data_IF_474049097525
#
_entry.id   IF_474049097525
#
_cell.length_a   1.000
_cell.length_b   1.000
_cell.length_c   1.000
_cell.angle_alpha   90.00
_cell.angle_beta   90.00
_cell.angle_gamma   90.00
#
_symmetry.space_group_name_H-M   'P 1'
#
loop_
_entity.id
_entity.type
_entity.pdbx_description
1 polymer ?
#
# COMPACT_ATOMS: atom_id res chain seq x y z
N UNK A 1 -29.88 5.28 -0.54
CA UNK A 1 -28.44 5.63 -2.05
C UNK A 1 -27.17 5.75 -1.46
N UNK A 2 -26.22 4.51 -2.18
CA UNK A 2 -25.20 4.08 -1.94
C UNK A 2 -23.83 4.61 -2.72
N UNK A 3 -24.29 5.39 -3.68
CA UNK A 3 -23.35 6.31 -4.74
C UNK A 3 -23.31 7.24 -4.21
N UNK A 4 -21.77 7.70 -4.48
CA UNK A 4 -21.30 8.91 -3.65
C UNK A 4 -20.75 8.51 -2.25
N UNK A 5 -20.90 7.53 -1.71
CA UNK A 5 -20.44 7.45 -1.03
C UNK A 5 -18.54 6.50 -0.72
N UNK A 6 -18.05 6.96 0.18
CA UNK A 6 -16.44 6.37 0.43
C UNK A 6 -16.98 4.65 0.20
N UNK A 7 -16.08 3.93 -0.71
CA UNK A 7 -15.97 2.67 -0.81
C UNK A 7 -15.27 2.08 0.72
N UNK A 8 -14.50 2.42 1.11
CA UNK A 8 -14.10 2.36 2.43
C UNK A 8 -15.03 2.54 3.35
N UNK A 9 -15.72 3.51 3.75
CA UNK A 9 -17.06 3.59 4.15
C UNK A 9 -17.94 2.67 4.14
N UNK A 10 -18.02 2.20 3.19
CA UNK A 10 -19.26 1.25 2.75
C UNK A 10 -18.20 0.02 3.01
N UNK A 11 -17.36 -0.33 2.95
CA UNK A 11 -17.17 -1.79 3.26
C UNK A 11 -16.98 -1.65 5.06
N UNK A 12 -16.66 -0.56 5.61
CA UNK A 12 -16.57 -0.09 7.48
C UNK A 12 -17.85 -0.99 7.23
N UNK A 13 -19.53 -0.31 7.20
CA UNK A 13 -20.51 -0.47 7.59
C UNK A 13 -20.93 -1.94 7.23
N UNK A 14 -20.43 -2.61 5.97
CA UNK A 14 -20.70 -4.11 6.31
C UNK A 14 -20.13 -4.89 7.28
N UNK A 15 -18.77 -4.90 7.48
CA UNK A 15 -17.93 -5.55 8.77
C UNK A 15 -18.87 -5.18 9.74
N UNK A 16 -19.09 -4.13 9.83
CA UNK A 16 -19.89 -3.53 11.09
C UNK A 16 -21.19 -4.61 11.35
N UNK A 17 -22.01 -4.93 9.75
CA UNK A 17 -23.54 -5.70 10.48
C UNK A 17 -23.09 -6.87 10.53
N UNK A 18 -22.02 -7.65 9.77
CA UNK A 18 -21.36 -8.51 10.16
C UNK A 18 -21.24 -9.33 11.30
N UNK A 19 -20.31 -8.12 11.77
CA UNK A 19 -19.32 -8.68 12.83
C UNK A 19 -19.30 -7.49 13.80
N UNK A 20 -19.80 -7.30 14.71
CA UNK A 20 -19.59 -6.23 15.84
C UNK A 20 -18.49 -6.29 16.67
N UNK A 21 -17.61 -7.14 16.91
CA UNK A 21 -17.17 -7.26 18.10
C UNK A 21 -15.28 -6.62 17.25
N UNK A 22 -15.32 -6.09 15.81
CA UNK A 22 -13.87 -5.88 15.30
C UNK A 22 -13.36 -4.22 15.39
N UNK A 23 -13.27 -3.92 16.28
CA UNK A 23 -12.41 -2.32 15.84
C UNK A 23 -11.90 -1.78 14.41
N UNK A 24 -12.62 -1.26 13.52
CA UNK A 24 -12.78 -0.65 12.25
C UNK A 24 -12.17 0.54 12.38
N UNK A 25 -11.47 0.74 11.43
CA UNK A 25 -10.90 2.29 10.77
C UNK A 25 -10.85 1.94 9.31
N UNK A 26 -11.79 3.05 8.92
CA UNK A 26 -11.98 3.32 7.85
C UNK A 26 -11.43 4.62 6.78
N UNK A 27 -10.23 4.53 5.86
CA UNK A 27 -9.37 5.92 5.40
C UNK A 27 -9.74 6.04 3.84
N UNK A 28 -10.33 6.88 3.77
CA UNK A 28 -10.07 7.34 1.88
C UNK A 28 -9.16 8.48 1.65
N UNK A 29 -8.07 8.17 1.13
CA UNK A 29 -7.08 8.73 0.81
C UNK A 29 -6.11 8.32 0.01
N UNK A 30 -5.22 9.01 -0.72
CA UNK A 30 -4.42 8.49 -1.82
C UNK A 30 -3.60 7.50 -1.07
N UNK A 31 -2.88 6.72 -1.68
CA UNK A 31 -1.58 5.61 -0.97
C UNK A 31 -0.60 6.45 -0.77
N UNK A 32 -0.44 7.40 -1.90
CA UNK A 32 0.97 8.61 -1.64
C UNK A 32 0.69 9.16 -0.61
N UNK A 33 -0.22 9.62 -0.34
CA UNK A 33 -0.74 10.64 1.20
C UNK A 33 -0.46 10.24 2.28
N UNK A 34 -0.56 8.91 2.24
CA UNK A 34 -0.41 7.90 3.38
C UNK A 34 0.61 7.91 4.27
N UNK A 35 1.03 8.43 5.58
CA UNK A 35 2.39 7.88 5.76
C UNK A 35 2.68 6.63 6.29
N UNK A 36 3.93 5.82 5.97
CA UNK A 36 4.01 4.33 6.53
C UNK A 36 3.35 3.81 7.79
N UNK A 37 3.91 4.77 9.13
CA UNK A 37 3.52 4.67 10.07
C UNK A 37 2.04 4.37 10.92
N UNK A 38 0.92 4.74 9.74
CA UNK A 38 -0.13 4.82 10.34
C UNK A 38 -0.36 3.01 10.05
N UNK A 39 0.19 2.15 9.12
CA UNK A 39 0.07 0.79 9.00
C UNK A 39 1.05 -0.26 10.47
N UNK A 40 1.51 0.84 11.09
CA UNK A 40 2.47 0.01 12.26
C UNK A 40 1.40 -0.60 13.28
N UNK A 41 1.99 -1.74 13.66
CA UNK A 41 0.77 -2.37 14.48
C UNK A 41 -0.07 -3.12 13.96
N UNK A 42 -0.48 -3.28 12.24
CA UNK A 42 -0.74 -4.52 11.60
C UNK A 42 0.41 -5.61 11.70
N UNK A 43 -0.45 -6.90 12.17
CA UNK A 43 -0.36 -8.17 11.92
C UNK A 43 0.46 -8.42 10.45
N UNK A 44 -1.00 -8.42 9.39
CA UNK A 44 -0.62 -8.19 8.16
C UNK A 44 -1.92 -7.74 7.57
N UNK A 45 -1.09 -7.60 5.88
CA UNK A 45 -2.41 -6.91 4.85
C UNK A 45 -2.52 -7.32 3.75
N UNK A 46 -3.35 -7.29 3.11
CA UNK A 46 -3.84 -7.41 1.55
C UNK A 46 -4.02 -5.86 0.52
N UNK A 47 -2.86 -5.68 -0.46
CA UNK A 47 -2.70 -5.08 -1.78
C UNK A 47 -3.93 -5.74 -2.38
N UNK A 48 -5.17 -5.09 -2.96
CA UNK A 48 -6.49 -5.18 -3.55
C UNK A 48 -6.45 -4.14 -4.27
N UNK A 49 -5.51 -3.92 -5.20
CA UNK A 49 -5.48 -2.60 -6.31
C UNK A 49 -5.69 -2.92 -7.69
N UNK A 50 -6.17 -2.21 -8.32
CA UNK A 50 -6.13 -2.31 -10.13
C UNK A 50 -4.85 -1.71 -11.00
N UNK A 51 -4.42 -0.81 -10.20
CA UNK A 51 -3.36 -0.13 -10.83
C UNK A 51 -1.62 -0.48 -10.62
N UNK A 52 -0.88 -0.54 -11.57
CA UNK A 52 0.70 -1.13 -10.88
C UNK A 52 1.23 -0.37 -9.90
N UNK A 53 0.86 1.57 -10.12
CA UNK A 53 1.20 2.35 -9.28
C UNK A 53 1.11 2.59 -7.92
N UNK A 54 0.02 2.38 -7.44
CA UNK A 54 -0.86 1.77 -6.68
C UNK A 54 -0.52 0.46 -5.74
N UNK A 55 0.11 -0.78 -6.84
CA UNK A 55 0.51 -1.58 -5.89
C UNK A 55 2.02 -1.72 -5.46
N UNK A 56 2.79 -1.27 -6.22
CA UNK A 56 4.21 -0.39 -6.42
C UNK A 56 4.03 0.83 -4.85
N UNK A 57 3.51 1.85 -5.39
CA UNK A 57 3.24 2.52 -3.48
C UNK A 57 2.96 1.54 -2.10
N UNK A 58 1.71 0.85 -2.53
CA UNK A 58 1.23 -0.01 -1.23
C UNK A 58 2.57 -1.23 -1.14
N UNK A 59 3.21 -1.96 -2.10
CA UNK A 59 4.12 -2.61 -1.31
C UNK A 59 5.47 -1.73 -0.66
N UNK A 60 6.10 -0.55 -1.09
CA UNK A 60 6.73 0.53 -0.53
C UNK A 60 6.54 0.62 1.24
N UNK A 61 5.24 1.27 1.10
CA UNK A 61 4.44 1.45 2.76
C UNK A 61 3.96 0.03 3.17
N UNK A 62 3.85 -1.35 3.00
CA UNK A 62 4.08 -2.29 3.83
C UNK A 62 5.67 -2.96 4.13
N UNK A 63 6.43 -2.56 3.16
CA UNK A 63 7.93 -2.87 3.31
C UNK A 63 8.39 -1.66 4.65
N UNK A 64 7.85 -0.76 4.24
CA UNK A 64 8.42 0.37 4.84
C UNK A 64 8.17 0.05 7.00
N UNK A 65 6.53 -0.03 6.94
CA UNK A 65 5.73 -0.31 8.13
C UNK A 65 6.57 -2.16 8.71
N UNK A 66 6.97 -2.52 7.87
CA UNK A 66 7.73 -3.79 8.53
C UNK A 66 5.99 -5.24 9.02
N UNK A 67 5.19 -4.91 7.73
CA UNK A 67 3.98 -5.44 7.64
C UNK A 67 4.29 -6.95 6.17
N UNK A 68 3.71 -8.00 6.26
CA UNK A 68 3.40 -8.92 5.69
C UNK A 68 2.49 -8.75 5.23
N UNK A 69 2.67 -8.75 3.81
CA UNK A 69 1.74 -8.76 3.16
C UNK A 69 1.06 -9.69 1.97
N UNK A 70 -0.05 -9.99 1.49
CA UNK A 70 -0.60 -10.48 0.17
C UNK A 70 -1.11 -9.29 -1.05
N UNK A 71 -0.53 -9.39 -2.01
CA UNK A 71 -0.86 -8.76 -3.52
C UNK A 71 -1.53 -9.70 -3.82
N UNK A 72 -2.66 -9.23 -3.73
CA UNK A 72 -4.02 -9.99 -4.73
C UNK A 72 -4.43 -9.22 -6.24
N UNK A 73 -5.24 -10.10 -6.82
CA UNK A 73 -4.97 -9.87 -8.57
C UNK A 73 -5.62 -10.53 -9.70
N UNK A 74 -6.40 -10.34 -10.57
CA UNK A 74 -6.72 -11.00 -11.59
C UNK A 74 -5.63 -10.62 -12.51
N UNK A 75 -5.64 -11.38 -13.67
CA UNK A 75 -4.86 -11.78 -15.19
C UNK A 75 -6.10 -12.11 -15.88
N UNK A 76 -7.20 -11.03 -16.33
CA UNK A 76 -8.02 -11.19 -17.06
C UNK A 76 -8.45 -11.99 -17.96
N UNK A 77 -7.55 -11.77 -19.20
CA UNK A 77 -7.32 -12.35 -20.46
C UNK A 77 -7.26 -13.69 -20.21
N UNK A 78 -6.61 -14.34 -19.37
CA UNK A 78 -5.77 -15.57 -18.69
C UNK A 78 -6.98 -16.22 -17.92
N UNK A 79 -8.01 -16.06 -17.26
CA UNK A 79 -8.76 -16.63 -16.49
C UNK A 79 -7.88 -16.49 -15.19
N UNK A 80 -7.02 -16.04 -14.77
CA UNK A 80 -6.23 -16.28 -13.82
C UNK A 80 -6.33 -15.61 -12.57
N UNK A 81 -6.83 -16.12 -11.39
CA UNK A 81 -6.65 -15.61 -9.99
C UNK A 81 -5.08 -15.32 -9.60
N UNK A 82 -4.49 -14.42 -8.74
CA UNK A 82 -3.47 -14.64 -8.19
C UNK A 82 -2.92 -13.97 -6.94
N UNK A 83 -2.13 -14.55 -5.76
CA UNK A 83 -1.59 -13.42 -4.98
C UNK A 83 -0.13 -14.17 -4.55
N UNK A 84 -0.03 -12.68 -4.69
CA UNK A 84 1.84 -12.59 -4.24
C UNK A 84 2.26 -12.43 -2.72
N UNK A 85 3.03 -13.48 -1.87
CA UNK A 85 3.20 -13.54 -0.31
C UNK A 85 4.31 -12.76 -0.04
N UNK A 86 4.47 -11.55 0.41
CA UNK A 86 5.40 -10.67 1.04
C UNK A 86 5.88 -10.42 2.41
N UNK A 87 7.15 -10.36 2.77
CA UNK A 87 7.34 -10.29 3.45
C UNK A 87 8.50 -8.99 3.92
N UNK A 88 8.97 -8.06 4.72
CA UNK A 88 9.73 -7.02 4.95
C UNK A 88 10.77 -8.41 6.06
N UNK A 89 11.91 -9.23 5.29
CA UNK A 89 12.61 -10.19 5.26
C UNK A 89 13.61 -9.83 4.62
N UNK A 90 15.04 -10.10 5.07
CA UNK A 90 16.19 -9.85 4.16
C UNK A 90 16.25 -10.71 2.81
N UNK A 91 15.47 -11.60 2.45
CA UNK A 91 15.10 -12.74 1.45
C UNK A 91 14.22 -12.97 0.87
N UNK A 92 12.95 -11.78 1.55
CA UNK A 92 11.97 -11.38 1.08
C UNK A 92 11.83 -11.14 -0.40
N UNK A 93 11.25 -11.44 -1.45
CA UNK A 93 11.06 -11.34 -2.59
C UNK A 93 9.64 -10.55 -2.80
N UNK A 94 9.36 -9.50 -3.14
CA UNK A 94 8.37 -9.12 -3.41
C UNK A 94 7.69 -9.20 -4.79
N UNK A 95 6.01 -8.93 -5.16
CA UNK A 95 5.88 -8.59 -6.82
C UNK A 95 6.52 -7.63 -7.13
N UNK A 96 7.34 -6.58 -7.00
CA UNK A 96 8.17 -5.41 -8.15
C UNK A 96 9.31 -6.04 -8.00
N UNK A 97 9.69 -7.27 -7.85
CA UNK A 97 10.77 -7.98 -7.98
C UNK A 97 10.84 -8.72 -9.49
N UNK A 98 9.74 -9.17 -9.92
CA UNK A 98 9.42 -9.70 -11.26
C UNK A 98 8.68 -8.48 -12.29
N UNK A 99 8.94 -7.44 -11.90
CA UNK A 99 8.43 -6.82 -12.95
C UNK A 99 9.46 -5.85 -13.75
N UNK A 100 8.80 -6.07 -15.25
CA UNK A 100 10.05 -5.50 -16.48
C UNK A 100 9.73 -3.81 -16.73
N UNK A 101 10.74 -3.55 -17.14
CA UNK A 101 11.15 -2.40 -17.19
C UNK A 101 9.88 -1.27 -18.02
N UNK A 102 9.38 -2.08 -18.73
CA UNK A 102 7.88 -1.52 -18.74
C UNK A 102 6.91 -1.46 -17.98
N UNK A 103 6.74 -2.40 -17.31
CA UNK A 103 6.03 -1.96 -16.17
C UNK A 103 6.49 -1.17 -15.28
N UNK A 104 7.49 -1.53 -14.83
CA UNK A 104 7.92 0.00 -13.89
C UNK A 104 8.03 1.21 -14.49
N UNK A 105 8.36 1.65 -15.92
CA UNK A 105 7.74 2.83 -16.31
C UNK A 105 6.18 3.27 -16.17
N UNK A 106 5.48 2.03 -16.65
CA UNK A 106 3.51 2.34 -16.16
C UNK A 106 3.31 3.07 -15.00
N UNK A 107 3.78 1.85 -13.79
CA UNK A 107 3.65 2.21 -12.49
C UNK A 107 4.24 3.65 -11.92
N UNK A 108 5.56 4.23 -12.72
CA UNK A 108 5.44 5.50 -12.49
C UNK A 108 4.50 6.73 -13.37
N UNK A 109 4.38 6.29 -14.26
CA UNK A 109 2.86 7.05 -14.86
C UNK A 109 1.81 7.19 -14.14
N UNK A 110 1.51 5.72 -13.66
CA UNK A 110 0.03 5.93 -12.79
C UNK A 110 0.15 6.48 -11.71
N UNK A 111 1.25 6.85 -11.38
CA UNK A 111 1.78 7.38 -10.01
C UNK A 111 1.59 8.73 -9.85
N UNK A 112 0.63 9.49 -9.18
CA UNK A 112 0.33 10.87 -9.42
C UNK A 112 -0.59 11.81 -10.47
N UNK A 113 -1.64 10.22 -11.42
CA UNK A 113 -2.34 10.42 -12.45
C UNK A 113 -3.81 10.78 -11.49
N UNK A 114 -4.84 11.69 -11.41
CA UNK A 114 -5.66 11.46 -11.04
C UNK A 114 -6.42 10.21 -11.86
N UNK A 115 -7.80 9.65 -11.42
CA UNK A 115 -8.45 8.63 -12.00
C UNK A 115 -9.27 8.59 -13.34
N UNK A 116 -9.41 10.15 -13.42
CA UNK A 116 -9.54 10.59 -14.89
C UNK A 116 -9.52 10.13 -16.13
N UNK A 117 -8.19 9.79 -16.61
CA UNK A 117 -7.65 9.86 -17.04
C UNK A 117 -7.68 8.08 -17.85
N UNK A 118 -8.62 7.04 -17.03
CA UNK A 118 -9.09 6.04 -17.58
C UNK A 118 -10.01 5.97 -18.27
N UNK A 119 -10.45 6.82 -19.19
CA UNK A 119 -11.09 7.62 -20.01
C UNK A 119 -11.05 6.90 -21.62
N UNK A 120 -9.92 5.78 -21.39
CA UNK A 120 -10.30 5.58 -22.73
C UNK A 120 -9.08 3.96 -22.60
N UNK A 121 -9.28 3.44 -21.38
CA UNK A 121 -8.88 2.29 -20.90
C UNK A 121 -9.45 1.35 -20.62
N UNK A 122 -10.49 0.30 -21.54
CA UNK A 122 -11.01 -0.80 -20.65
C UNK A 122 -10.70 -1.00 -19.48
N UNK A 123 -10.98 -0.81 -18.64
CA UNK A 123 -10.84 -1.33 -16.78
C UNK A 123 -11.16 -2.90 -17.55
N UNK A 124 -9.31 -3.66 -16.75
CA UNK A 124 -9.74 -5.11 -17.07
C UNK A 124 -10.70 -6.07 -17.02
N UNK A 125 -11.40 -6.51 -18.11
CA UNK A 125 -12.75 -7.14 -17.95
C UNK A 125 -12.41 -8.26 -16.46
N UNK A 126 -13.15 -8.08 -15.14
CA UNK A 126 -13.07 -9.29 -14.43
C UNK A 126 -14.46 -9.54 -14.26
N UNK A 127 -14.81 -11.05 -13.99
CA UNK A 127 -16.08 -11.56 -13.24
C UNK A 127 -15.91 -11.72 -11.91
N UNK A 128 -17.07 -11.86 -11.44
CA UNK A 128 -16.96 -12.08 -10.05
C UNK A 128 -16.26 -13.13 -9.40
N UNK A 129 -16.68 -14.24 -10.70
CA UNK A 129 -15.75 -15.23 -9.94
C UNK A 129 -14.44 -15.18 -9.82
N UNK A 130 -13.41 -14.50 -10.78
CA UNK A 130 -12.13 -14.22 -10.37
C UNK A 130 -11.90 -13.62 -9.59
N UNK A 131 -12.43 -12.34 -9.07
CA UNK A 131 -12.21 -11.30 -7.68
C UNK A 131 -12.27 -12.52 -6.68
N UNK A 132 -13.60 -13.07 -6.55
CA UNK A 132 -13.32 -14.34 -5.18
C UNK A 132 -12.69 -15.06 -5.32
N UNK A 133 -12.33 -15.63 -6.55
CA UNK A 133 -10.88 -16.68 -6.51
C UNK A 133 -9.66 -15.57 -5.58
N UNK A 134 -9.20 -15.22 -6.52
CA UNK A 134 -7.96 -14.13 -5.69
C UNK A 134 -8.34 -13.88 -4.54
N UNK A 135 -9.72 -13.35 -4.10
CA UNK A 135 -9.72 -13.19 -2.82
C UNK A 135 -9.78 -13.93 -1.93
N UNK A 136 -9.78 -15.54 -2.27
CA UNK A 136 -9.97 -17.01 -1.34
C UNK A 136 -8.65 -17.17 -1.47
N UNK A 137 -7.61 -16.85 -2.48
CA UNK A 137 -6.19 -17.27 -2.33
C UNK A 137 -5.53 -16.18 -1.49
N UNK A 138 -6.09 -15.18 -1.33
CA UNK A 138 -5.29 -13.83 -0.50
C UNK A 138 -5.84 -14.17 1.04
N UNK A 139 -7.17 -14.32 1.63
CA UNK A 139 -7.99 -14.64 2.34
C UNK A 139 -7.36 -15.42 3.13
N UNK A 140 -6.35 -16.81 2.52
CA UNK A 140 -5.70 -18.17 2.95
C UNK A 140 -4.13 -17.92 3.30
N UNK A 141 -3.66 -16.81 2.63
CA UNK A 141 -2.31 -16.67 2.52
C UNK A 141 -2.49 -15.44 3.66
N UNK A 142 -3.04 -14.86 3.90
CA UNK A 142 -3.27 -14.09 5.36
C UNK A 142 -3.55 -14.63 6.70
N UNK A 143 -3.89 -15.59 6.58
CA UNK A 143 -4.50 -16.35 7.69
C UNK A 143 -3.05 -16.78 8.27
N UNK A 144 -2.47 -17.66 6.91
CA UNK A 144 -1.62 -18.38 7.21
C UNK A 144 -0.15 -17.41 7.64
N UNK A 145 -0.04 -16.36 6.88
CA UNK A 145 0.43 -15.18 7.53
C UNK A 145 0.59 -14.66 9.15
N UNK A 146 -0.68 -14.51 9.38
CA UNK A 146 -0.67 -14.22 11.15
C UNK A 146 -0.39 -15.25 11.52
N UNK A 147 -0.24 -16.37 11.31
CA UNK A 147 -0.34 -17.36 12.23
C UNK A 147 -1.80 -18.38 12.67
N UNK A 148 -3.19 -17.22 12.28
CA UNK A 148 -4.45 -18.04 12.43
C UNK A 148 -5.11 -19.10 11.73
N UNK A 149 -4.30 -19.84 11.13
CA UNK A 149 -4.33 -21.13 10.66
C UNK A 149 -2.83 -21.64 10.80
N UNK A 150 -2.65 -22.87 10.91
CA UNK A 150 -1.60 -24.09 11.01
C UNK A 150 -0.60 -23.99 9.87
N UNK A 151 -1.43 -23.62 8.55
CA UNK A 151 -0.47 -23.45 7.14
C UNK A 151 0.40 -22.71 7.35
N UNK A 152 1.75 -22.96 6.26
CA UNK A 152 2.72 -22.25 6.49
C UNK A 152 2.62 -21.45 5.19
N UNK A 153 3.07 -19.66 5.56
CA UNK A 153 2.67 -18.56 4.65
C UNK A 153 3.69 -19.06 3.90
N UNK A 154 3.85 -18.78 2.03
CA UNK A 154 4.59 -19.21 1.20
C UNK A 154 4.66 -17.31 0.87
N UNK A 155 6.06 -17.11 1.50
CA UNK A 155 6.71 -15.79 1.60
C UNK A 155 7.78 -16.24 0.24
N UNK A 156 7.29 -14.96 -0.98
CA UNK A 156 8.14 -14.99 -1.63
C UNK A 156 7.80 -15.97 -2.78
N UNK A 157 6.52 -16.75 -2.94
CA UNK A 157 5.74 -17.31 -4.37
C UNK A 157 4.85 -16.36 -4.47
N UNK A 158 4.49 -16.46 -5.77
CA UNK A 158 3.55 -15.82 -6.25
C UNK A 158 2.39 -17.51 -6.73
N UNK A 159 1.19 -17.25 -6.29
CA UNK A 159 -0.10 -17.99 -6.00
C UNK A 159 -0.43 -17.98 -7.46
N UNK A 160 -0.87 -19.06 -8.28
CA UNK A 160 -1.40 -18.59 -9.70
C UNK A 160 -2.54 -19.83 -9.70
N UNK A 161 -3.74 -19.88 -9.78
CA UNK A 161 -5.11 -20.61 -10.20
C UNK A 161 -5.78 -19.98 -11.73
N UNK A 162 -5.70 -21.16 -12.33
CA UNK A 162 -6.25 -20.99 -14.10
C UNK A 162 -7.48 -21.69 -13.92
N UNK A 163 -8.25 -20.71 -13.97
CA UNK A 163 -9.86 -21.27 -13.84
C UNK A 163 -10.68 -22.14 -15.15
N UNK A 164 -9.91 -21.38 -16.25
CA UNK A 164 -10.44 -22.48 -17.69
C UNK A 164 -9.77 -23.61 -17.25
N UNK A 165 -8.56 -24.27 -17.15
CA UNK A 165 -8.13 -25.36 -16.72
C UNK A 165 -7.71 -25.68 -15.63
N UNK A 166 -8.35 -25.14 -14.61
CA UNK A 166 -8.57 -26.09 -12.99
C UNK A 166 -7.34 -26.17 -12.38
N UNK A 167 -6.19 -25.66 -12.43
CA UNK A 167 -4.48 -26.05 -12.17
C UNK A 167 -4.36 -25.05 -11.38
N UNK A 168 -3.96 -25.51 -10.01
CA UNK A 168 -3.00 -24.37 -9.05
C UNK A 168 -1.58 -24.63 -9.31
N UNK A 169 -0.49 -23.08 -9.47
CA UNK A 169 0.74 -23.73 -9.58
C UNK A 169 0.88 -22.37 -8.35
N UNK A 170 2.03 -22.56 -7.81
CA UNK A 170 3.52 -21.75 -7.04
C UNK A 170 4.60 -21.60 -7.77
N UNK A 171 4.63 -20.78 -7.45
CA UNK A 171 6.35 -19.79 -8.07
C UNK A 171 6.82 -19.01 -7.30
N UNK A 172 8.53 -19.87 -7.32
CA UNK A 172 8.65 -18.68 -6.03
C UNK A 172 9.40 -17.68 -6.97
N UNK A 173 9.25 -16.47 -6.25
CA UNK A 173 10.62 -15.22 -6.60
C UNK A 173 11.64 -15.13 -6.85
N UNK A 174 12.44 -14.66 -7.61
CA UNK A 174 13.42 -14.17 -7.82
C UNK A 174 13.79 -13.01 -7.26
N UNK A 175 14.83 -12.88 -6.39
CA UNK A 175 15.32 -11.45 -5.14
C UNK A 175 15.98 -10.84 -6.65
N UNK A 176 15.39 -9.90 -6.93
CA UNK A 176 16.16 -8.25 -7.67
C UNK A 176 16.87 -7.65 -6.31
N UNK A 177 18.43 -7.80 -7.11
CA UNK A 177 19.80 -7.33 -6.44
C UNK A 177 19.43 -5.70 -6.31
N UNK A 178 18.16 -5.05 -7.25
CA UNK A 178 18.22 -3.76 -7.14
C UNK A 178 16.50 -3.64 -7.60
N UNK A 179 16.01 -3.95 -6.62
CA UNK A 179 14.31 -4.19 -6.90
C UNK A 179 13.80 -2.48 -6.36
N UNK A 180 12.91 -2.13 -7.37
CA UNK A 180 12.35 -0.63 -7.85
C UNK A 180 11.72 -0.15 -6.13
N UNK A 181 11.11 -1.32 -5.78
CA UNK A 181 10.50 -1.08 -4.46
C UNK A 181 11.48 -0.85 -3.08
N UNK A 182 13.11 -1.26 -3.09
CA UNK A 182 13.75 -0.60 -2.56
C UNK A 182 13.77 -1.88 -1.43
N UNK A 183 14.19 -2.78 -1.20
CA UNK A 183 13.91 -3.83 0.17
C UNK A 183 14.98 -2.92 1.34
N UNK A 184 15.77 -1.75 1.03
CA UNK A 184 16.35 -1.62 2.02
C UNK A 184 15.67 -0.61 3.62
N UNK A 185 14.09 -0.20 2.88
CA UNK A 185 13.23 0.35 3.58
C UNK A 185 12.89 -0.83 4.75
N UNK A 186 12.78 -2.12 4.20
CA UNK A 186 12.48 -2.85 5.36
C UNK A 186 13.97 -3.75 6.05
N UNK A 187 14.73 -3.54 5.12
CA UNK A 187 16.08 -3.77 6.00
C UNK A 187 16.83 -2.92 7.00
N UNK A 188 17.74 -3.23 8.04
CA UNK A 188 18.78 -2.49 9.07
C UNK A 188 17.76 -2.02 10.01
N UNK A 189 18.84 -1.17 10.82
CA UNK A 189 17.72 -0.51 12.09
C UNK A 189 16.97 0.29 11.69
N UNK A 190 16.33 0.79 12.60
CA UNK A 190 15.19 1.87 12.53
C UNK A 190 15.31 2.27 13.75
N UNK A 191 15.52 4.11 13.34
CA UNK A 191 15.28 4.69 14.72
C UNK A 191 14.13 5.90 14.62
N UNK A 192 14.13 6.00 15.75
CA UNK A 192 12.66 7.28 15.64
C UNK A 192 13.17 8.09 15.81
N UNK A 193 12.29 9.42 15.31
CA UNK A 193 12.88 11.11 14.86
C UNK A 193 11.56 11.40 16.24
N UNK A 194 12.54 12.39 16.82
CA UNK A 194 11.15 13.44 17.80
C UNK A 194 10.22 14.29 16.72
N UNK A 195 9.59 14.37 16.99
CA UNK A 195 8.50 15.20 16.08
C UNK A 195 9.07 16.31 15.34
N UNK A 196 9.81 17.34 16.72
CA UNK A 196 10.60 18.73 16.89
C UNK A 196 11.53 18.57 15.72
N UNK A 197 11.74 17.67 15.05
CA UNK A 197 12.90 16.99 13.60
C UNK A 197 11.79 17.65 12.51
N UNK A 198 11.08 18.04 12.63
CA UNK A 198 10.10 18.45 11.24
C UNK A 198 9.97 19.67 11.07
N UNK A 199 10.25 20.73 12.31
CA UNK A 199 10.98 22.68 12.24
C UNK A 199 12.32 22.25 11.86
N UNK A 200 13.41 21.27 11.86
CA UNK A 200 14.79 22.04 11.82
C UNK A 200 14.70 22.23 10.19
N UNK A 201 15.69 22.42 9.86
CA UNK A 201 16.14 22.19 8.34
C UNK A 201 16.37 20.92 7.73
N UNK A 202 16.31 20.76 6.44
CA UNK A 202 16.79 19.09 5.60
C UNK A 202 18.09 19.51 6.27
N UNK A 203 19.21 20.10 5.98
CA UNK A 203 20.12 20.21 6.22
C UNK A 203 20.75 19.66 7.51
N UNK A 204 20.22 20.34 8.25
CA UNK A 204 20.44 19.82 10.06
C UNK A 204 19.60 18.37 10.40
N UNK A 205 18.34 18.14 10.03
CA UNK A 205 17.88 16.48 10.08
C UNK A 205 18.75 15.74 9.21
N UNK A 206 18.99 16.06 7.95
CA UNK A 206 20.34 14.99 7.17
C UNK A 206 21.40 14.77 8.06
N UNK A 207 22.35 15.88 8.65
CA UNK A 207 23.35 15.99 9.35
C UNK A 207 22.99 15.36 10.48
N UNK A 208 22.25 15.77 11.35
CA UNK A 208 21.76 14.51 12.20
C UNK A 208 21.64 13.01 12.10
N UNK A 209 21.00 12.73 11.17
CA UNK A 209 20.68 11.23 10.83
C UNK A 209 22.36 10.76 10.22
N UNK A 210 23.28 11.46 10.14
CA UNK A 210 24.42 11.14 8.81
C UNK A 210 24.37 11.43 8.27
N UNK A 211 23.37 11.95 7.18
CA UNK A 211 23.86 11.93 5.70
C UNK A 211 24.70 12.10 5.19
N UNK A 212 25.72 11.90 4.68
CA UNK A 212 27.27 12.64 4.00
C UNK A 212 26.93 12.74 2.45
N UNK A 213 27.46 13.18 1.75
CA UNK A 213 27.47 13.98 0.38
C UNK A 213 27.10 12.15 -0.96
N UNK A 214 27.90 11.33 -0.59
CA UNK A 214 27.64 10.09 -1.22
C UNK A 214 26.48 9.41 -0.94
N UNK A 215 25.91 9.93 0.09
CA UNK A 215 24.81 9.21 1.01
C UNK A 215 23.22 9.13 0.11
N UNK A 216 22.58 7.73 -0.08
CA UNK A 216 21.40 7.60 -0.77
C UNK A 216 20.32 7.89 0.25
N UNK A 217 19.65 9.39 0.27
CA UNK A 217 18.29 9.30 0.42
C UNK A 217 17.15 8.67 -0.14
N UNK A 218 16.55 7.10 0.27
CA UNK A 218 15.35 6.79 -0.11
C UNK A 218 13.88 7.20 0.75
N UNK A 219 12.95 7.89 -0.13
CA UNK A 219 11.82 8.09 0.50
C UNK A 219 10.89 6.97 0.18
N UNK A 220 10.14 6.74 1.55
CA UNK A 220 9.34 5.65 1.68
C UNK A 220 7.91 5.74 0.45
N UNK A 221 7.66 6.74 0.44
CA UNK A 221 6.10 6.88 -0.69
C UNK A 221 6.38 7.95 -1.71
N UNK A 222 6.37 9.09 -1.06
CA UNK A 222 6.59 10.58 -1.78
C UNK A 222 7.30 10.87 -2.50
N UNK A 223 7.35 11.21 -4.07
CA UNK A 223 8.61 11.33 -4.82
C UNK A 223 8.74 13.06 -4.61
N UNK A 224 9.75 12.78 -5.01
CA UNK A 224 10.97 14.43 -5.29
C UNK A 224 10.63 14.69 -6.86
N UNK A 225 10.66 15.72 -7.41
CA UNK A 225 11.04 16.14 -8.75
C UNK A 225 12.72 16.70 -8.82
N UNK A 226 13.30 15.92 -9.24
CA UNK A 226 14.84 16.06 -9.40
C UNK A 226 14.96 16.37 -10.83
N UNK A 227 14.06 16.54 -11.84
CA UNK A 227 14.15 17.96 -12.94
C UNK A 227 12.80 17.58 -13.51
N UNK A 228 12.18 18.70 -13.75
CA UNK A 228 11.42 19.79 -14.34
C UNK A 228 11.41 20.27 -15.76
N UNK A 229 10.88 20.05 -16.78
CA UNK A 229 11.04 20.84 -18.05
C UNK A 229 9.30 21.27 -18.02
N UNK A 230 9.64 22.71 -18.56
CA UNK A 230 8.70 23.44 -19.35
C UNK A 230 8.34 23.62 -20.60
N UNK A 231 7.38 22.92 -21.28
CA UNK A 231 7.41 22.71 -23.15
C UNK A 231 7.36 24.27 -22.93
N UNK A 232 6.79 25.15 -22.56
CA UNK A 232 6.28 26.88 -23.00
C UNK A 232 7.49 27.20 -23.15
N UNK A 233 8.29 27.52 -22.01
CA UNK A 233 9.35 28.43 -22.02
C UNK A 233 10.73 27.83 -22.33
N UNK A 234 10.64 26.32 -21.83
CA UNK A 234 12.37 26.05 -22.27
C UNK A 234 12.68 25.68 -21.01
N UNK A 235 12.57 26.37 -19.78
CA UNK A 235 12.96 26.13 -18.42
C UNK A 235 12.89 24.95 -17.85
N UNK A 236 14.09 24.34 -17.42
CA UNK A 236 14.79 23.45 -16.81
C UNK A 236 15.33 23.53 -15.74
N UNK A 237 14.20 23.03 -14.43
CA UNK A 237 14.94 23.04 -13.16
C UNK A 237 15.14 21.63 -12.46
N UNK A 238 16.24 21.98 -11.20
CA UNK A 238 16.03 20.85 -10.43
C UNK A 238 15.56 20.72 -9.05
N UNK A 239 14.20 21.23 -8.97
CA UNK A 239 13.65 21.86 -7.67
C UNK A 239 14.17 20.91 -6.48
N UNK A 240 14.07 19.80 -6.40
CA UNK A 240 14.33 18.61 -5.08
C UNK A 240 12.74 19.04 -4.72
N UNK A 241 11.87 19.17 -4.71
CA UNK A 241 10.51 19.49 -4.28
C UNK A 241 9.66 18.43 -4.40
N UNK A 242 8.45 18.34 -2.95
CA UNK A 242 7.37 16.96 -3.52
C UNK A 242 6.91 16.89 -4.57
N UNK A 243 6.65 15.78 -5.46
CA UNK A 243 6.13 16.23 -6.72
C UNK A 243 4.38 17.01 -6.68
N UNK A 244 4.01 16.91 -5.39
CA UNK A 244 2.77 17.33 -5.60
C UNK A 244 2.38 18.91 -4.97
N UNK A 245 3.58 19.17 -4.60
CA UNK A 245 4.35 20.73 -4.10
C UNK A 245 4.27 21.99 -5.85
N UNK A 246 4.24 21.07 -7.11
CA UNK A 246 5.34 21.37 -8.32
C UNK A 246 4.24 21.24 -9.06
N UNK A 247 3.29 22.12 -9.86
CA UNK A 247 2.09 22.03 -10.55
C UNK A 247 2.27 22.58 -11.85
N UNK A 248 3.45 24.02 -11.29
CA UNK A 248 3.39 24.66 -12.16
C UNK A 248 4.91 25.33 -12.72
N UNK A 249 5.13 25.90 -13.78
CA UNK A 249 6.38 26.18 -13.66
C UNK A 249 6.87 27.82 -13.38
N UNK A 250 7.52 27.66 -12.61
CA UNK A 250 8.30 29.03 -11.65
C UNK A 250 8.50 30.12 -12.20
N UNK A 251 9.04 29.90 -14.10
CA UNK A 251 9.11 30.77 -14.28
C UNK A 251 8.09 31.47 -15.43
N UNK A 252 7.14 31.16 -15.96
CA UNK A 252 6.05 31.31 -16.63
C UNK A 252 4.93 30.82 -15.80
N UNK A 253 4.66 30.52 -14.94
CA UNK A 253 3.01 30.12 -14.78
C UNK A 253 2.29 29.18 -15.14
N UNK A 254 3.00 28.41 -16.34
CA UNK A 254 2.18 27.10 -17.11
C UNK A 254 2.69 25.87 -16.39
N UNK A 255 1.32 24.80 -16.66
CA UNK A 255 1.81 23.52 -16.48
C UNK A 255 2.98 22.71 -16.33
N UNK A 256 3.81 22.71 -15.73
CA UNK A 256 4.77 21.56 -16.20
C UNK A 256 4.40 19.83 -17.33
N UNK A 257 4.71 20.00 -17.58
CA UNK A 257 4.48 18.68 -18.68
C UNK A 257 5.15 17.36 -18.64
N UNK A 258 6.32 17.72 -17.83
CA UNK A 258 7.58 16.91 -17.83
C UNK A 258 7.95 17.01 -16.32
N UNK A 259 8.07 15.79 -15.58
CA UNK A 259 8.38 15.58 -14.18
C UNK A 259 9.42 14.57 -13.99
N UNK A 260 10.63 14.80 -14.17
CA UNK A 260 11.42 13.75 -13.28
C UNK A 260 10.95 13.12 -11.56
N UNK A 261 10.26 12.20 -11.47
CA UNK A 261 10.38 11.91 -10.33
C UNK A 261 11.13 10.80 -9.66
N UNK A 262 11.50 11.27 -8.62
CA UNK A 262 12.43 10.05 -7.91
C UNK A 262 12.20 9.93 -6.26
N UNK A 263 12.54 8.87 -5.82
CA UNK A 263 12.25 8.38 -4.69
C UNK A 263 13.14 7.93 -3.74
N UNK A 264 14.44 7.65 -4.66
CA UNK A 264 16.27 7.31 -4.02
C UNK A 264 16.67 8.52 -4.58
N UNK A 265 17.37 9.54 -4.27
CA UNK A 265 18.64 10.54 -4.68
C UNK A 265 20.02 10.23 -3.56
N UNK A 266 20.50 11.14 -4.36
CA UNK A 266 21.92 11.59 -3.39
C UNK A 266 22.05 12.48 -2.55
N UNK A 267 22.07 12.57 -1.40
CA UNK A 267 21.59 13.74 -0.69
C UNK A 267 23.12 14.76 -1.17
N UNK A 268 24.56 14.64 -1.65
CA UNK A 268 25.04 15.60 -2.25
C UNK A 268 24.88 16.38 -3.10
N UNK A 269 23.75 15.78 -4.02
CA UNK A 269 22.87 16.31 -5.54
C UNK A 269 21.86 17.19 -5.04
N UNK A 270 21.12 17.05 -3.90
CA UNK A 270 20.27 17.80 -3.39
C UNK A 270 20.22 18.90 -2.15
N UNK A 271 21.55 18.80 -1.60
CA UNK A 271 21.79 19.61 -0.50
C UNK A 271 21.88 21.07 -0.84
N UNK A 272 22.28 21.52 -2.09
CA UNK A 272 22.56 22.87 -2.10
C UNK A 272 21.36 23.53 -2.45
N UNK A 273 20.22 22.62 -3.23
CA UNK A 273 18.96 23.31 -3.66
C UNK A 273 17.87 23.07 -2.05
N UNK A 274 18.19 22.13 -1.41
CA UNK A 274 16.85 21.92 0.24
C UNK A 274 17.54 22.31 1.11
N UNK A 275 18.50 22.21 1.31
CA UNK A 275 19.35 21.81 2.68
C UNK A 275 18.61 22.85 3.53
N UNK A 276 18.51 24.39 3.13
CA UNK A 276 17.97 25.69 4.04
C UNK A 276 16.28 25.21 4.29
N UNK A 277 15.73 24.47 3.79
CA UNK A 277 14.36 24.58 3.44
C UNK A 277 13.90 23.60 5.24
N UNK A 278 12.62 24.13 5.18
CA UNK A 278 12.18 22.74 6.75
C UNK A 278 11.92 21.20 6.45
N UNK A 279 12.13 20.74 7.14
CA UNK A 279 11.83 19.07 7.14
C UNK A 279 10.61 18.96 6.53
N UNK A 280 9.71 19.43 7.09
CA UNK A 280 8.64 19.44 7.17
C UNK A 280 8.00 20.01 5.08
N UNK A 281 8.71 20.48 4.62
CA UNK A 281 8.97 20.31 3.12
C UNK A 281 8.81 19.01 2.26
N UNK A 282 9.31 18.03 2.98
CA UNK A 282 9.64 16.34 2.39
C UNK A 282 8.62 15.85 3.24
N UNK A 283 8.55 15.67 4.45
CA UNK A 283 8.27 14.96 5.53
C UNK A 283 7.31 15.52 6.92
N UNK A 284 5.85 14.19 7.05
CA UNK A 284 5.40 14.79 7.90
C UNK A 284 5.18 14.01 8.98
N UNK A 285 4.45 14.01 9.95
CA UNK A 285 4.05 12.72 11.29
C UNK A 285 4.03 11.80 10.44
N UNK A 286 4.54 10.33 11.00
CA UNK A 286 4.10 9.35 10.28
C UNK A 286 5.27 8.25 9.16
N UNK A 287 6.07 9.52 8.25
CA UNK A 287 6.57 9.49 7.37
C UNK A 287 8.03 8.88 7.54
N UNK A 288 8.63 8.23 6.83
CA UNK A 288 10.01 7.45 7.17
C UNK A 288 10.52 7.71 6.13
N UNK A 289 11.94 7.47 5.97
CA UNK A 289 13.16 7.33 4.49
C UNK A 289 14.32 6.74 5.34
N UNK A 290 14.68 6.17 4.46
CA UNK A 290 16.47 5.31 4.57
C UNK A 290 17.49 5.89 4.14
N UNK A 291 18.60 6.10 4.86
CA UNK A 291 19.75 6.36 4.31
C UNK A 291 20.23 5.05 3.67
N UNK A 292 21.41 5.17 3.14
CA UNK A 292 22.45 4.21 2.65
C UNK A 292 23.34 4.87 2.19
N UNK A 293 24.53 3.94 3.20
CA UNK A 293 26.10 4.67 2.70
C UNK A 293 26.37 4.36 1.37
N UNK A 294 27.29 4.82 0.58
CA UNK A 294 27.61 4.27 -0.78
C UNK A 294 28.47 3.05 -0.83
N UNK A 295 29.32 3.41 0.33
CA UNK A 295 30.54 2.31 0.48
C UNK A 295 30.13 1.39 1.45
N UNK A 296 28.99 1.14 2.29
CA UNK A 296 28.28 -0.07 2.53
C UNK A 296 26.92 -0.32 2.73
N UNK A 297 25.82 -0.42 2.01
CA UNK A 297 24.61 -0.48 1.54
C UNK A 297 24.15 -1.61 2.33
N UNK A 298 24.27 -2.47 3.17
CA UNK A 298 24.04 -3.23 4.20
C UNK A 298 24.12 -2.78 5.59
N UNK A 299 24.50 -1.43 5.90
CA UNK A 299 24.49 -0.51 6.97
C UNK A 299 23.24 0.63 6.55
N UNK A 300 22.20 0.19 6.07
CA UNK A 300 21.19 1.14 5.91
C UNK A 300 20.74 1.55 7.12
N UNK A 301 19.98 2.48 7.34
CA UNK A 301 18.95 3.15 8.60
C UNK A 301 17.93 3.39 8.10
N UNK A 302 16.84 3.28 8.50
CA UNK A 302 15.34 3.72 8.46
C UNK A 302 14.84 4.64 9.60
N UNK A 303 15.13 5.90 8.99
CA UNK A 303 14.34 7.03 9.76
C UNK A 303 12.67 7.17 10.06
N UNK A 304 12.33 6.74 10.99
CA UNK A 304 10.80 7.23 11.17
C UNK A 304 10.31 7.85 12.11
N UNK A 305 9.05 8.79 11.52
CA UNK A 305 8.47 10.01 12.50
C UNK A 305 7.25 9.33 12.97
N UNK A 306 7.13 9.20 14.45
CA UNK A 306 6.32 8.94 14.63
C UNK A 306 4.64 9.63 14.07
N UNK A 307 3.67 8.07 14.02
CA UNK A 307 2.16 8.52 13.34
C UNK A 307 1.44 9.34 14.36
N UNK A 308 -0.05 9.95 13.54
CA UNK A 308 -0.63 10.91 13.69
C UNK A 308 -1.30 9.01 14.38
N UNK A 309 -2.37 9.49 15.50
CA UNK A 309 -3.13 8.40 15.80
C UNK A 309 -4.15 7.95 15.07
N UNK A 310 -4.59 6.71 14.49
CA UNK A 310 -5.42 5.87 13.38
C UNK A 310 -6.71 5.81 14.74
N UNK A 311 -7.83 6.65 13.86
CA UNK A 311 -9.31 6.89 14.82
C UNK A 311 -9.90 5.18 14.23
N UNK A 312 -9.60 5.00 15.78
CA UNK A 312 -10.22 3.19 15.22
C UNK A 312 -12.00 3.51 15.97
N UNK A 313 -12.65 2.97 15.27
CA UNK A 313 -13.85 2.86 15.65
C UNK A 313 -14.03 1.27 16.99
N UNK A 314 -14.25 1.92 17.84
CA UNK A 314 -14.34 0.05 19.12
C UNK A 314 -15.44 -0.86 18.39
N UNK A 315 -15.22 -1.95 18.44
CA UNK A 315 -15.94 -3.14 18.26
C UNK A 315 -16.89 -3.14 19.85
N UNK A 316 -18.19 -4.00 19.48
CA UNK A 316 -18.76 -4.44 21.13
C UNK A 316 -17.65 -5.48 21.47
N UNK A 317 -17.12 -5.24 23.06
CA UNK A 317 -17.17 -6.49 23.57
C UNK A 317 -17.36 -7.90 23.45
N UNK A 318 -16.10 -8.82 23.41
CA UNK A 318 -16.27 -9.87 22.91
C UNK A 318 -17.39 -10.76 23.81
N UNK A 319 -18.39 -11.49 23.89
CA UNK A 319 -19.72 -12.21 24.51
C UNK A 319 -19.60 -13.94 24.55
N UNK A 320 -18.37 -14.03 24.13
CA UNK A 320 -17.89 -15.39 24.03
C UNK A 320 -19.03 -16.44 22.94
N UNK A 321 -19.52 -15.74 22.22
CA UNK A 321 -20.50 -16.21 21.19
C UNK A 321 -19.07 -17.27 19.86
N UNK A 322 -18.75 -18.17 20.98
CA UNK A 322 -18.06 -19.49 20.20
C UNK A 322 -18.88 -20.05 19.52
N UNK A 323 -20.16 -20.78 19.53
CA UNK A 323 -20.85 -21.03 18.93
C UNK A 323 -21.01 -20.67 17.50
N UNK A 324 -21.29 -19.53 17.47
CA UNK A 324 -21.15 -18.86 15.90
C UNK A 324 -19.48 -19.87 15.11
N UNK A 325 -19.09 -20.06 15.33
CA UNK A 325 -17.81 -20.38 15.00
C UNK A 325 -17.46 -21.91 14.70
N UNK A 326 -18.86 -22.67 15.51
CA UNK A 326 -18.19 -24.25 15.60
C UNK A 326 -18.05 -24.86 14.26
N UNK A 327 -18.35 -23.87 12.91
CA UNK A 327 -18.25 -24.62 12.05
C UNK A 327 -16.63 -24.70 11.20
N UNK A 328 -15.90 -23.88 11.67
CA UNK A 328 -14.62 -23.58 11.42
C UNK A 328 -13.92 -25.04 11.77
N UNK A 329 -12.99 -24.66 10.81
CA UNK A 329 -11.92 -26.27 10.72
C UNK A 329 -11.31 -25.98 11.94
N UNK A 330 -11.00 -27.22 12.35
CA UNK A 330 -10.09 -27.11 13.98
C UNK A 330 -8.75 -26.78 13.53
N UNK A 331 -7.94 -26.24 12.06
CA UNK A 331 -7.14 -25.10 12.10
C UNK A 331 -6.88 -24.13 12.63
N UNK A 332 -8.55 -22.99 12.48
CA UNK A 332 -8.19 -22.05 12.62
C UNK A 332 -8.24 -21.96 14.08
N UNK A 333 -7.26 -20.80 14.87
CA UNK A 333 -6.99 -20.34 15.93
C UNK A 333 -7.87 -19.44 16.43
N UNK A 334 -9.15 -19.32 16.85
CA UNK A 334 -10.30 -18.14 17.47
C UNK A 334 -9.34 -17.26 17.54
N UNK A 335 -8.24 -17.81 18.85
CA UNK A 335 -8.02 -16.65 20.08
C UNK A 335 -6.99 -16.20 19.47
N UNK A 336 -6.08 -16.64 18.43
CA UNK A 336 -5.25 -15.49 18.10
C UNK A 336 -5.76 -14.74 17.10
N UNK A 337 -6.33 -15.18 15.81
CA UNK A 337 -7.33 -14.29 15.50
C UNK A 337 -8.14 -12.79 16.15
N UNK A 338 -8.64 -13.24 17.57
CA UNK A 338 -8.86 -11.67 18.20
C UNK A 338 -7.85 -11.19 18.92
N UNK A 339 -6.63 -11.49 18.60
CA UNK A 339 -5.25 -10.66 19.00
C UNK A 339 -4.49 -9.59 17.57
N UNK A 340 -5.53 -9.70 16.45
CA UNK A 340 -4.62 -9.39 15.20
C UNK A 340 -5.61 -8.59 14.54
N UNK A 341 -4.39 -7.81 14.10
CA UNK A 341 -5.13 -6.76 13.17
C UNK A 341 -4.41 -6.39 11.78
N UNK A 342 -5.29 -6.03 11.21
CA UNK A 342 -5.29 -6.77 9.70
C UNK A 342 -5.79 -5.34 8.66
N UNK A 343 -5.32 -5.38 7.85
CA UNK A 343 -5.00 -3.93 6.63
C UNK A 343 -6.13 -4.42 5.17
N UNK A 344 -6.51 -3.94 4.52
CA UNK A 344 -7.24 -4.06 3.42
C UNK A 344 -6.91 -2.52 2.80
N UNK A 345 -5.89 -2.43 1.78
CA UNK A 345 -5.78 -1.77 0.34
C UNK A 345 -6.50 -1.63 -0.51
N UNK A 346 -7.55 -1.00 -0.83
CA UNK A 346 -8.39 -1.12 -1.92
C UNK A 346 -9.52 -1.87 -1.35
N UNK A 347 -10.84 -1.45 -1.96
CA UNK A 347 -11.94 -1.92 -1.93
C UNK A 347 -13.18 -1.66 -2.99
N UNK A 348 -12.43 -1.92 -3.77
CA UNK A 348 -13.13 -2.29 -5.05
C UNK A 348 -13.61 -3.31 -4.99
N UNK A 349 -13.55 -3.55 -6.81
CA UNK A 349 -13.88 -5.04 -6.62
C UNK A 349 -13.99 -6.65 -5.63
N UNK A 350 -12.41 -6.61 -6.16
CA UNK A 350 -11.78 -7.45 -4.91
C UNK A 350 -11.47 -7.20 -3.89
N UNK A 351 -11.02 -6.34 -3.33
CA UNK A 351 -11.23 -5.97 -2.18
C UNK A 351 -12.54 -6.39 -1.36
N UNK A 352 -13.45 -5.69 -2.32
CA UNK A 352 -14.90 -6.46 -1.68
C UNK A 352 -15.29 -7.36 -1.51
N UNK A 353 -14.79 -8.31 -2.60
CA UNK A 353 -14.83 -9.73 -2.23
C UNK A 353 -13.66 -10.48 -0.87
N UNK A 354 -12.78 -9.83 -0.97
CA UNK A 354 -12.42 -10.29 0.40
C UNK A 354 -12.60 -9.73 1.43
N UNK A 355 -13.45 -8.50 2.05
CA UNK A 355 -13.67 -7.67 2.80
C UNK A 355 -14.66 -9.21 3.36
N UNK A 356 -16.22 -9.45 2.10
CA UNK A 356 -16.78 -10.26 2.61
C UNK A 356 -15.90 -11.32 3.30
N UNK A 357 -15.04 -12.07 2.73
CA UNK A 357 -14.80 -13.68 3.39
C UNK A 357 -13.90 -13.04 4.69
N UNK A 358 -13.48 -12.64 5.02
CA UNK A 358 -13.01 -11.82 6.08
C UNK A 358 -13.41 -11.05 7.20
N UNK A 359 -14.64 -10.41 6.84
CA UNK A 359 -15.63 -9.70 7.73
C UNK A 359 -16.08 -10.83 8.98
N UNK A 360 -16.60 -12.00 8.61
CA UNK A 360 -16.99 -12.87 9.62
C UNK A 360 -16.37 -12.99 10.74
N UNK A 361 -14.95 -13.02 10.57
CA UNK A 361 -13.91 -13.63 11.47
C UNK A 361 -13.55 -12.45 12.31
N UNK A 362 -13.35 -13.07 13.81
CA UNK A 362 -14.09 -12.05 14.84
C UNK A 362 -12.17 -11.03 15.10
N UNK A 363 -11.59 -10.50 14.20
CA UNK A 363 -10.27 -10.04 14.60
C UNK A 363 -10.40 -8.62 15.39
N UNK A 364 -9.08 -8.63 16.06
CA UNK A 364 -8.87 -7.32 17.13
C UNK A 364 -8.96 -5.87 16.05
N UNK A 365 -8.65 -5.84 14.92
CA UNK A 365 -9.49 -4.64 14.33
C UNK A 365 -8.90 -5.30 12.69
N UNK A 366 -9.61 -4.00 11.85
CA UNK A 366 -9.68 -4.31 10.42
C UNK A 366 -9.55 -2.52 10.11
N UNK A 367 -8.09 -2.39 9.32
CA UNK A 367 -7.96 -0.82 8.45
C UNK A 367 -8.50 -1.26 7.29
N UNK A 368 -9.17 -0.34 6.66
CA UNK A 368 -9.75 -0.53 5.73
C UNK A 368 -8.92 1.22 4.16
N UNK A 369 -8.25 0.97 3.56
CA UNK A 369 -8.15 2.31 3.16
C UNK A 369 -8.77 2.12 1.55
N UNK A 370 -9.40 3.35 0.96
CA UNK A 370 -9.38 3.01 -0.66
C UNK A 370 -9.74 4.60 -0.67
N UNK A 371 -9.20 5.34 -2.16
CA UNK A 371 -9.44 6.95 -2.21
C UNK A 371 -10.81 7.29 -2.90
N UNK A 372 -11.62 5.80 -4.00
CA UNK A 372 -12.20 6.12 -4.16
C UNK A 372 -14.21 6.24 -3.51
N UNK A 373 -15.13 6.82 -4.27
CA UNK A 373 -16.39 6.80 -4.15
C UNK A 373 -16.87 6.00 -4.70
N UNK A 374 -18.33 4.73 -4.26
CA UNK A 374 -19.10 4.28 -5.09
C UNK A 374 -19.87 4.93 -6.66
N UNK A 375 -19.24 4.50 -7.35
CA UNK A 375 -20.06 5.18 -8.97
C UNK A 375 -21.10 3.88 -9.09
N UNK A 376 -22.24 4.70 -9.69
CA UNK A 376 -23.31 3.77 -10.22
C UNK A 376 -22.81 2.33 -10.97
N UNK A 377 -21.92 2.75 -11.89
CA UNK A 377 -20.76 1.67 -12.77
C UNK A 377 -19.99 0.29 -11.85
N UNK A 378 -20.25 0.87 -10.77
CA UNK A 378 -19.47 0.01 -10.03
C UNK A 378 -20.70 -0.85 -9.09
N UNK A 379 -21.71 -0.45 -9.17
CA UNK A 379 -22.66 -1.56 -7.75
C UNK A 379 -23.57 -2.85 -8.35
N UNK A 380 -22.74 -2.73 -10.02
CA UNK A 380 -23.69 -4.55 -10.62
C UNK A 380 -21.81 -5.57 -10.19
N UNK A 381 -20.97 -4.86 -9.72
CA UNK A 381 -19.42 -5.40 -9.39
C UNK A 381 -18.93 -5.07 -8.21
N UNK A 382 -19.35 -4.55 -7.60
CA UNK A 382 -19.37 -4.76 -6.35
C UNK A 382 -20.09 -5.24 -5.26
N UNK A 383 -19.82 -6.31 -4.74
CA UNK A 383 -20.50 -7.06 -4.02
C UNK A 383 -21.13 -6.15 -2.39
N UNK A 384 -20.34 -5.75 -1.79
CA UNK A 384 -20.49 -4.98 -0.79
C UNK A 384 -21.91 -3.67 -1.20
N UNK A 385 -21.82 -3.24 -2.19
CA UNK A 385 -22.78 -1.95 -2.85
C UNK A 385 -23.98 -2.80 -2.91
N UNK A 386 -24.05 -3.80 -4.01
CA UNK A 386 -25.07 -4.46 -4.33
C UNK A 386 -26.05 -4.50 -3.33
N UNK A 387 -25.19 -5.02 -2.17
CA UNK A 387 -26.32 -5.96 -0.82
C UNK A 387 -26.61 -4.43 -0.35
N UNK A 388 -26.02 -3.84 0.32
CA UNK A 388 -25.99 -2.26 0.91
C UNK A 388 -27.47 -1.90 0.46
N UNK A 389 -27.56 -1.83 -1.22
CA UNK A 389 -29.06 -1.14 -1.80
C UNK A 389 -29.71 -2.31 -1.60
N UNK A 390 -30.05 -3.76 -1.55
CA UNK A 390 -31.24 -4.33 -1.54
C UNK A 390 -31.60 -4.31 -0.28
N UNK A 391 -30.30 -4.04 1.59
CA UNK A 391 -31.10 -4.09 2.53
C UNK A 391 -31.86 -2.70 2.94
N UNK A 392 -31.26 -1.77 2.28
CA UNK A 392 -32.12 -0.22 1.87
C UNK A 392 -33.47 -0.14 1.92
N UNK A 393 -33.93 -0.69 0.60
CA UNK A 393 -35.35 -0.68 -0.19
C UNK A 393 -35.97 -2.01 0.51
#
# INVERSE_FOLDING_TARGET
>A
MIVGRPKAAVARDHVRRVNRWTDIAAVQADLEELPPGIFAGLDAAVLALDSLGARFIGTRLFLTARVPHVDAGVLADHWHARATVSAAVPDGACQVDTWSGTQLARAGEDVGMPCVAAETGDGAPSTLAMGHAAAALAAHELLALTGAIADRPRIGEELRLDLRRGRYDAFRLPLAAACAADHVLAAGRVERLDPSCLQASLGALMSTCGAGADTSVVLATRAVVALAVCEACGESTGPYLLASALETCPACGMRLASLRRVRRLRWGEAAPTVARRAASAWFRAGDAFALVPATEPARATLFAFPPPPLQWEPGAPWDGAAERFARLPKSFDLRRIRTLRIGVLGAGHLGAALIEQLAPLPWQGMLIVDRDVVEARNVASHSLAARLEEAAG
#
